data_IF_631658429605
#
_entry.id   IF_631658429605
#
_cell.length_a   1.000
_cell.length_b   1.000
_cell.length_c   1.000
_cell.angle_alpha   90.00
_cell.angle_beta   90.00
_cell.angle_gamma   90.00
#
_symmetry.space_group_name_H-M   'P 1'
#
loop_
_entity.id
_entity.type
_entity.pdbx_description
1 polymer ?
#
# COMPACT_ATOMS: atom_id res chain seq x y z
N UNK A 1 11.79 -19.06 11.45
CA UNK A 1 10.59 -17.89 11.61
C UNK A 1 10.78 -16.49 10.88
N UNK A 2 9.66 -16.76 9.78
CA UNK A 2 9.85 -15.33 8.73
C UNK A 2 10.32 -13.86 9.91
N UNK A 3 11.15 -12.75 9.16
CA UNK A 3 10.81 -11.88 9.35
C UNK A 3 9.69 -10.74 8.83
N UNK A 4 8.86 -9.68 9.60
CA UNK A 4 8.15 -8.95 9.01
C UNK A 4 9.35 -7.49 8.67
N UNK A 5 9.43 -6.97 6.97
CA UNK A 5 10.22 -5.91 6.82
C UNK A 5 9.16 -4.83 6.45
N UNK A 6 10.16 -3.41 6.77
CA UNK A 6 9.22 -2.13 6.66
C UNK A 6 8.72 -2.23 5.39
N UNK A 7 7.59 -1.75 4.94
CA UNK A 7 7.21 -1.30 3.76
C UNK A 7 6.80 0.31 3.77
N UNK A 8 7.49 1.24 2.75
CA UNK A 8 6.80 2.88 2.63
C UNK A 8 6.65 3.17 1.60
N UNK A 9 5.21 3.62 1.35
CA UNK A 9 4.86 4.03 0.03
C UNK A 9 4.31 6.05 0.16
N UNK A 10 5.16 6.47 -0.70
CA UNK A 10 5.30 7.99 -0.65
C UNK A 10 4.15 8.93 -2.05
N UNK A 11 3.74 9.31 -1.74
CA UNK A 11 2.84 9.92 -2.57
C UNK A 11 2.60 11.58 -2.58
N UNK A 12 3.46 12.08 -3.62
CA UNK A 12 4.14 13.32 -3.48
C UNK A 12 2.76 14.10 -4.67
N UNK A 13 2.63 15.19 -4.11
CA UNK A 13 1.38 16.10 -5.31
C UNK A 13 1.98 17.20 -6.03
N UNK A 14 2.49 16.83 -6.63
CA UNK A 14 3.10 17.39 -7.91
C UNK A 14 2.40 18.56 -8.43
N UNK A 15 1.24 18.54 -8.27
CA UNK A 15 -0.22 19.54 -9.30
C UNK A 15 -0.07 20.68 -8.06
N UNK A 16 -0.29 22.34 -8.83
CA UNK A 16 -0.42 23.70 -8.18
C UNK A 16 -1.58 23.08 -7.33
N UNK A 17 -2.73 22.17 -7.33
CA UNK A 17 -3.83 22.31 -6.89
C UNK A 17 -4.06 21.29 -5.13
N UNK A 18 -4.77 21.04 -4.35
CA UNK A 18 -4.77 20.20 -3.51
C UNK A 18 -5.33 19.15 -4.27
N UNK A 19 -4.68 17.65 -4.43
CA UNK A 19 -5.03 16.35 -5.01
C UNK A 19 -5.93 15.45 -3.88
N UNK A 20 -6.84 14.92 -3.75
CA UNK A 20 -7.33 14.00 -3.13
C UNK A 20 -7.16 12.22 -3.50
N UNK A 21 -6.14 11.69 -2.68
CA UNK A 21 -5.75 10.91 -2.68
C UNK A 21 -6.44 9.97 -2.09
N UNK A 22 -6.88 8.28 -2.88
CA UNK A 22 -6.83 7.31 -1.87
C UNK A 22 -5.47 5.71 -2.55
N UNK A 23 -5.27 5.44 -1.25
CA UNK A 23 -4.35 4.24 -0.95
C UNK A 23 -4.68 2.69 -0.74
N UNK A 24 -5.09 1.98 -1.33
CA UNK A 24 -5.72 0.92 -0.96
C UNK A 24 -4.34 -0.55 -1.71
N UNK A 25 -4.03 -1.35 -0.43
CA UNK A 25 -3.50 -2.32 -0.35
C UNK A 25 -4.27 -3.65 -0.23
N UNK A 26 -3.96 -4.16 -1.49
CA UNK A 26 -4.99 -5.34 -2.11
C UNK A 26 -3.90 -6.66 -2.07
N UNK A 27 -4.94 -7.66 -1.69
CA UNK A 27 -4.70 -9.26 -2.09
C UNK A 27 -4.79 -9.88 -3.19
N UNK A 28 -4.34 -10.52 -3.42
CA UNK A 28 -4.48 -11.75 -4.53
C UNK A 28 -5.81 -11.02 -5.39
N UNK A 29 -6.53 -11.42 -4.55
CA UNK A 29 -8.02 -11.08 -5.60
C UNK A 29 -8.35 -10.01 -5.58
N UNK A 30 -8.00 -8.76 -5.08
CA UNK A 30 -7.90 -7.54 -5.61
C UNK A 30 -8.65 -6.81 -4.12
N UNK A 31 -9.00 -7.34 -3.25
CA UNK A 31 -10.16 -7.07 -1.81
C UNK A 31 -8.69 -6.48 -1.31
N UNK A 32 -9.61 -5.04 -0.85
CA UNK A 32 -8.77 -4.18 0.01
C UNK A 32 -8.74 -4.20 1.65
N UNK A 33 -7.33 -4.43 1.84
CA UNK A 33 -7.10 -4.89 2.96
C UNK A 33 -7.23 -4.10 4.26
N UNK A 34 -7.22 -2.83 3.63
CA UNK A 34 -7.34 -1.81 5.11
C UNK A 34 -8.47 -2.24 6.38
N UNK A 35 -7.30 -2.05 7.15
CA UNK A 35 -8.08 -2.51 8.55
C UNK A 35 -7.83 -4.00 9.31
N UNK A 36 -7.29 -4.61 8.14
CA UNK A 36 -7.54 -6.27 8.27
C UNK A 36 -5.95 -6.29 9.12
N UNK A 37 -5.81 -7.45 10.17
CA UNK A 37 -4.56 -7.62 10.86
C UNK A 37 -3.68 -7.88 10.10
N UNK A 38 -2.45 -7.74 9.85
CA UNK A 38 -1.18 -7.65 9.19
C UNK A 38 -0.90 -9.59 9.33
N UNK A 39 -0.85 -10.16 8.84
CA UNK A 39 -0.08 -11.70 9.11
C UNK A 39 1.18 -11.85 9.73
N UNK A 40 1.47 -12.35 11.18
CA UNK A 40 2.94 -12.78 11.38
C UNK A 40 3.14 -11.93 12.25
N UNK A 41 2.28 -9.92 12.42
CA UNK A 41 3.11 -8.84 13.32
C UNK A 41 2.73 -9.09 14.74
N UNK A 42 3.95 -8.86 15.33
CA UNK A 42 3.81 -9.07 16.63
C UNK A 42 4.77 -7.81 17.38
N UNK A 43 4.21 -7.07 17.83
CA UNK A 43 2.22 -6.89 18.20
C UNK A 43 1.68 -7.13 16.95
N UNK A 44 -0.23 -7.28 17.22
CA UNK A 44 -0.64 -7.12 15.91
C UNK A 44 -0.93 -5.81 15.52
N UNK A 45 -0.49 -5.22 14.00
CA UNK A 45 -0.46 -4.44 12.93
C UNK A 45 -1.50 -4.47 12.08
N UNK A 46 -2.22 -3.61 12.02
CA UNK A 46 -3.35 -3.29 10.85
C UNK A 46 -2.88 -2.73 10.06
N UNK A 47 -3.29 -3.29 8.51
CA UNK A 47 -2.66 -2.15 7.05
C UNK A 47 -3.49 -0.94 7.16
N UNK A 48 -3.37 0.09 6.68
CA UNK A 48 -3.25 1.36 6.64
C UNK A 48 -3.88 1.11 5.08
N UNK A 49 -4.57 3.02 5.13
CA UNK A 49 -4.87 3.10 3.71
C UNK A 49 -6.05 4.04 3.94
N UNK A 50 -7.06 3.66 2.86
CA UNK A 50 -7.94 4.35 2.46
C UNK A 50 -9.34 3.40 2.40
N UNK A 51 -10.82 3.03 2.63
CA UNK A 51 -11.92 2.21 2.27
C UNK A 51 -12.28 2.44 1.13
N UNK A 52 -13.24 1.89 0.25
CA UNK A 52 -14.55 2.78 -0.40
C UNK A 52 -14.13 3.76 -1.76
N UNK A 53 -14.78 4.96 -1.71
CA UNK A 53 -14.55 5.80 -2.12
C UNK A 53 -13.66 6.76 -0.75
N UNK A 54 -13.45 6.70 0.19
CA UNK A 54 -12.93 7.52 1.03
C UNK A 54 -11.34 8.28 0.56
N UNK A 55 -11.24 9.48 0.46
CA UNK A 55 -9.65 9.80 -0.11
C UNK A 55 -9.00 11.10 0.94
N UNK A 56 -7.68 10.98 0.73
CA UNK A 56 -6.97 11.93 1.64
C UNK A 56 -6.84 13.06 1.06
N UNK A 57 -6.95 14.41 1.56
CA UNK A 57 -5.99 15.51 1.12
C UNK A 57 -5.26 15.94 1.34
N UNK A 58 -3.93 15.90 0.15
CA UNK A 58 -3.39 16.20 -0.03
C UNK A 58 -2.71 17.54 -1.07
N UNK A 59 -1.99 18.32 0.28
CA UNK A 59 -1.82 20.09 -0.50
C UNK A 59 -0.99 19.98 -1.81
N UNK A 60 -0.96 20.82 -2.28
CA UNK A 60 0.22 21.25 -3.31
C UNK A 60 1.51 21.26 -2.93
N UNK A 61 2.49 20.65 -3.49
CA UNK A 61 3.84 20.56 -3.01
C UNK A 61 3.95 19.68 -1.49
N UNK A 62 2.89 18.85 -0.44
CA UNK A 62 3.04 17.85 0.10
C UNK A 62 3.35 16.67 -0.16
N UNK A 63 3.81 15.86 0.85
CA UNK A 63 3.55 14.10 0.62
C UNK A 63 2.63 13.48 1.48
N UNK A 64 2.07 12.68 1.15
CA UNK A 64 1.22 11.89 1.87
C UNK A 64 2.80 10.62 2.07
N UNK A 65 2.69 10.03 3.57
CA UNK A 65 3.38 9.09 3.79
C UNK A 65 2.51 7.90 4.11
N UNK A 66 2.66 6.47 3.56
CA UNK A 66 1.77 5.12 4.10
C UNK A 66 3.29 4.47 4.81
N UNK A 67 3.32 3.76 5.82
CA UNK A 67 3.90 3.12 6.33
C UNK A 67 3.13 1.51 7.17
N UNK A 68 3.73 0.84 6.62
CA UNK A 68 3.61 -0.65 7.74
C UNK A 68 4.43 -1.48 7.32
N UNK A 69 3.76 -2.56 8.11
CA UNK A 69 4.97 -3.94 8.02
C UNK A 69 4.35 -4.79 6.86
N UNK A 70 5.47 -5.50 6.50
CA UNK A 70 5.44 -6.68 5.17
C UNK A 70 4.39 -7.91 6.12
N UNK A 71 3.50 -8.83 5.70
CA UNK A 71 3.97 -10.28 5.89
C UNK A 71 4.77 -10.89 6.46
N UNK A 72 4.79 -12.00 7.37
CA UNK A 72 5.51 -12.93 8.09
C UNK A 72 5.41 -13.93 6.85
N UNK A 73 6.05 -13.59 5.44
CA UNK A 73 6.49 -15.16 5.20
C UNK A 73 7.58 -14.48 3.87
N UNK A 74 8.47 -15.44 3.41
CA UNK A 74 9.26 -15.28 1.98
C UNK A 74 8.96 -16.48 1.19
N UNK A 75 7.80 -17.38 1.54
CA UNK A 75 7.44 -18.24 0.44
C UNK A 75 6.18 -18.59 1.43
N UNK A 76 4.60 -18.49 1.32
CA UNK A 76 3.65 -19.15 1.47
C UNK A 76 3.87 -20.29 2.50
N UNK A 77 3.79 -20.42 3.59
CA UNK A 77 3.94 -21.31 4.84
C UNK A 77 2.69 -21.76 5.15
N UNK A 78 2.77 -23.08 5.50
CA UNK A 78 1.29 -23.59 5.52
C UNK A 78 0.47 -22.70 7.04
N UNK A 79 -0.91 -22.54 6.83
CA UNK A 79 -1.44 -21.93 7.66
C UNK A 79 -1.38 -20.15 8.14
N UNK A 80 -0.58 -19.24 7.23
CA UNK A 80 -0.97 -18.20 6.56
C UNK A 80 -2.20 -18.01 5.92
N UNK A 81 -2.94 -17.56 5.93
CA UNK A 81 -4.25 -16.43 5.56
C UNK A 81 -3.62 -15.62 4.39
N UNK A 82 -3.69 -16.35 2.97
CA UNK A 82 -3.49 -15.56 1.72
C UNK A 82 -4.34 -14.98 1.70
N UNK A 83 -5.04 -15.04 2.00
CA UNK A 83 -6.25 -13.77 1.43
C UNK A 83 -6.00 -12.33 2.75
N UNK A 84 -5.48 -11.94 3.20
CA UNK A 84 -4.94 -10.95 4.07
C UNK A 84 -3.63 -10.78 3.65
N UNK A 85 -3.01 -11.48 2.74
CA UNK A 85 -1.41 -11.18 2.24
C UNK A 85 -1.58 -10.03 1.31
N UNK A 86 -0.87 -8.98 1.28
CA UNK A 86 -0.75 -8.02 0.16
C UNK A 86 -0.36 -8.39 -1.21
N UNK A 87 -0.47 -8.11 -2.36
CA UNK A 87 -0.18 -8.27 -3.53
C UNK A 87 -0.30 -7.29 -4.22
N UNK A 88 -0.84 -6.63 -4.40
CA UNK A 88 -0.75 -5.07 -5.33
C UNK A 88 -1.28 -3.63 -4.11
N UNK A 89 -0.42 -2.59 -4.54
CA UNK A 89 -0.67 -1.47 -3.89
C UNK A 89 -1.47 -0.34 -4.94
N UNK A 90 -2.86 -0.17 -5.05
CA UNK A 90 -3.25 0.75 -5.72
C UNK A 90 -3.36 2.03 -5.09
N UNK A 91 -2.65 3.24 -5.89
CA UNK A 91 -2.96 4.59 -5.99
C UNK A 91 -4.25 5.26 -6.74
N UNK A 92 -4.68 5.88 -6.39
CA UNK A 92 -5.88 6.69 -6.95
C UNK A 92 -5.46 8.22 -6.50
N UNK A 93 -6.11 9.00 -7.89
CA UNK A 93 -5.79 10.52 -7.53
C UNK A 93 -6.52 11.36 -8.71
N UNK A 94 -7.57 12.50 -8.05
CA UNK A 94 -7.63 12.94 -9.03
C UNK A 94 -6.90 14.15 -9.71
N UNK A 95 -5.62 14.26 -9.06
CA UNK A 95 -4.61 15.25 -9.72
C UNK A 95 -3.77 14.61 -10.25
N UNK A 96 -2.45 14.81 -10.89
CA UNK A 96 -1.30 14.46 -11.34
C UNK A 96 -0.26 14.24 -10.05
N UNK A 97 0.18 12.97 -10.12
CA UNK A 97 0.96 12.53 -8.53
C UNK A 97 2.13 11.88 -8.61
N UNK A 98 3.37 12.17 -8.37
CA UNK A 98 4.28 10.90 -8.41
C UNK A 98 4.08 9.92 -6.94
N UNK A 99 4.77 8.74 -7.73
CA UNK A 99 4.31 7.52 -6.27
C UNK A 99 5.66 7.10 -5.79
N UNK A 100 6.42 7.13 -4.88
CA UNK A 100 7.56 6.32 -4.73
C UNK A 100 7.11 5.62 -3.78
N UNK A 101 8.69 4.11 -3.86
CA UNK A 101 8.21 3.07 -2.76
C UNK A 101 9.36 2.88 -2.32
N UNK A 102 9.49 2.61 -0.61
CA UNK A 102 10.61 1.43 -0.49
C UNK A 102 10.37 0.33 0.50
N UNK A 103 9.99 -0.50 -0.23
CA UNK A 103 9.76 -2.05 0.07
C UNK A 103 10.92 -2.87 0.72
N UNK A 104 11.48 -2.60 1.75
CA UNK A 104 12.37 -3.58 2.40
C UNK A 104 11.98 -5.00 2.21
N UNK A 105 13.43 -5.67 1.79
CA UNK A 105 12.96 -7.03 1.44
C UNK A 105 13.11 -7.65 -0.44
N UNK A 106 12.28 -8.58 -0.61
CA UNK A 106 12.20 -9.52 -2.18
C UNK A 106 10.92 -8.65 -2.64
N UNK A 107 10.15 -8.15 -2.04
CA UNK A 107 9.10 -6.78 -2.76
C UNK A 107 9.40 -6.07 -3.41
N UNK A 108 9.43 -6.54 -4.99
CA UNK A 108 9.82 -5.51 -5.69
C UNK A 108 8.44 -4.79 -6.63
N UNK A 109 7.65 -3.93 -6.61
CA UNK A 109 6.90 -3.57 -7.15
C UNK A 109 7.21 -2.88 -8.30
N UNK A 110 6.50 -4.00 -9.47
CA UNK A 110 6.41 -3.28 -10.74
C UNK A 110 5.42 -2.30 -10.77
N UNK A 111 6.12 -1.22 -11.66
CA UNK A 111 4.98 -0.11 -11.47
C UNK A 111 4.33 -0.77 -12.83
N UNK A 112 2.50 -0.73 -12.28
CA UNK A 112 2.16 -1.16 -13.64
C UNK A 112 1.77 0.66 -14.29
N UNK A 113 2.17 0.13 -15.77
CA UNK A 113 2.73 1.09 -16.71
C UNK A 113 0.83 1.81 -16.73
N UNK A 114 1.00 3.01 -16.84
CA UNK A 114 -0.61 3.46 -17.49
C UNK A 114 -1.08 2.84 -18.59
N UNK A 115 -2.58 2.66 -18.24
CA UNK A 115 -2.88 2.11 -19.24
C UNK A 115 -3.18 2.86 -19.59
N UNK A 116 -3.05 2.92 -21.51
CA UNK A 116 -3.64 4.09 -22.65
C UNK A 116 -4.93 4.36 -22.04
N UNK A 117 -5.24 5.70 -22.43
CA UNK A 117 -6.63 6.07 -21.45
C UNK A 117 -7.52 5.66 -22.68
#
# INVERSE_FOLDING_TARGET
MGSNSRADLYVFNGSTSTANVAVHILNKDGVNLFGQVIPGTAPPANYPGQTGAATVSVAAANTLIVTWQTPQSFTNPPGLDQTKVQTTVRVVSDQPIAVGTNFEGNFHPIPCSLLPK
#
